data_IF_614799299622
#
_entry.id   IF_614799299622
#
_cell.length_a   1.000
_cell.length_b   1.000
_cell.length_c   1.000
_cell.angle_alpha   90.00
_cell.angle_beta   90.00
_cell.angle_gamma   90.00
#
_symmetry.space_group_name_H-M   'P 1'
#
loop_
_entity.id
_entity.type
_entity.pdbx_description
1 polymer ?
#
# COMPACT_ATOMS: atom_id res chain seq x y z
N UNK A 1 25.08 -10.33 4.09
CA UNK A 1 24.40 -11.53 4.72
C UNK A 1 25.37 -11.35 5.56
N UNK A 2 24.59 -11.34 7.09
CA UNK A 2 25.19 -11.28 8.65
C UNK A 2 24.01 -11.30 8.96
N UNK A 3 23.83 -11.92 9.68
CA UNK A 3 22.45 -12.26 11.08
C UNK A 3 23.09 -11.93 12.08
N UNK A 4 22.68 -11.35 13.18
CA UNK A 4 21.03 -11.22 13.78
C UNK A 4 21.18 -11.50 15.15
N UNK A 5 20.08 -10.16 15.88
CA UNK A 5 19.29 -10.82 17.33
C UNK A 5 17.90 -9.85 17.28
N UNK A 6 17.25 -10.70 18.11
CA UNK A 6 16.32 -12.06 19.02
C UNK A 6 15.50 -11.94 19.32
N UNK A 7 14.75 -13.01 19.91
CA UNK A 7 14.03 -13.56 21.02
C UNK A 7 13.15 -14.30 21.38
N UNK A 8 13.71 -15.37 22.01
CA UNK A 8 13.17 -16.15 23.03
C UNK A 8 11.39 -16.41 22.60
N UNK A 9 11.66 -18.10 22.33
CA UNK A 9 10.71 -19.06 22.96
C UNK A 9 11.20 -20.00 23.75
N UNK A 10 11.04 -20.17 24.62
CA UNK A 10 10.82 -20.87 25.97
C UNK A 10 9.99 -21.82 25.35
N UNK A 11 11.00 -23.35 25.52
CA UNK A 11 10.22 -24.72 25.18
C UNK A 11 11.39 -25.73 25.86
N UNK A 12 10.30 -25.98 26.97
CA UNK A 12 10.66 -26.91 28.25
C UNK A 12 10.85 -28.51 27.24
N UNK A 13 11.60 -28.83 26.84
CA UNK A 13 11.95 -29.90 26.43
C UNK A 13 13.26 -30.94 27.55
N UNK A 14 12.51 -31.78 28.23
CA UNK A 14 13.41 -32.99 29.01
C UNK A 14 14.40 -33.59 28.14
N UNK A 15 15.78 -33.44 28.32
CA UNK A 15 16.58 -34.00 27.45
C UNK A 15 17.75 -33.99 28.43
N UNK A 16 18.71 -35.24 28.80
CA UNK A 16 19.88 -34.82 29.22
C UNK A 16 20.72 -34.97 28.36
N UNK A 17 21.95 -34.44 28.57
CA UNK A 17 23.63 -34.19 28.32
C UNK A 17 23.98 -33.70 27.07
N UNK A 18 24.76 -32.59 26.99
CA UNK A 18 25.37 -32.37 25.87
C UNK A 18 26.11 -31.07 26.38
N UNK A 19 27.05 -31.20 26.70
CA UNK A 19 28.28 -29.68 27.05
C UNK A 19 28.43 -29.17 25.28
N UNK A 20 28.13 -27.98 25.23
CA UNK A 20 28.36 -27.26 23.89
C UNK A 20 28.88 -25.80 24.47
N UNK A 21 30.02 -25.66 24.36
CA UNK A 21 31.03 -24.33 24.27
C UNK A 21 30.28 -23.13 23.46
N UNK A 22 29.96 -21.73 24.31
CA UNK A 22 29.36 -20.54 23.89
C UNK A 22 30.18 -20.10 22.92
N UNK A 23 29.95 -19.43 21.77
CA UNK A 23 30.57 -18.42 20.99
C UNK A 23 29.48 -16.83 20.96
N UNK A 24 30.46 -15.76 21.47
CA UNK A 24 29.86 -14.65 21.34
C UNK A 24 30.49 -14.02 20.17
N UNK A 25 29.11 -13.92 19.52
CA UNK A 25 29.59 -12.78 18.02
C UNK A 25 28.85 -11.28 18.61
N UNK A 26 29.78 -10.52 18.56
CA UNK A 26 29.88 -9.44 18.52
C UNK A 26 29.86 -9.05 16.36
N UNK A 27 28.75 -8.57 16.07
CA UNK A 27 28.56 -7.62 14.99
C UNK A 27 27.18 -6.52 15.21
N UNK A 28 28.39 -5.17 15.42
CA UNK A 28 27.53 -3.94 15.25
C UNK A 28 27.99 -3.45 13.75
N UNK A 29 26.96 -2.67 13.07
CA UNK A 29 26.80 -2.40 12.33
C UNK A 29 24.97 -1.55 11.71
N UNK A 30 24.91 -0.56 11.63
CA UNK A 30 23.99 0.28 10.53
C UNK A 30 22.48 0.28 11.16
N UNK A 31 22.05 1.05 11.94
CA UNK A 31 20.50 1.77 12.00
C UNK A 31 19.96 2.62 10.90
N UNK A 32 20.08 1.64 9.71
CA UNK A 32 19.01 1.85 8.71
C UNK A 32 17.51 2.33 9.30
N UNK A 33 16.41 2.74 9.39
CA UNK A 33 15.36 2.91 9.38
C UNK A 33 14.72 1.73 8.71
N UNK A 34 14.74 0.48 9.13
CA UNK A 34 13.93 -0.37 8.37
C UNK A 34 12.97 0.34 7.35
N UNK A 35 12.66 0.63 6.59
CA UNK A 35 11.60 0.77 5.30
C UNK A 35 10.81 -0.17 5.70
N UNK A 36 9.63 0.36 6.82
CA UNK A 36 8.26 -0.37 7.28
C UNK A 36 7.37 -0.55 5.93
N UNK A 37 7.67 -1.73 5.36
CA UNK A 37 6.45 -1.74 3.95
C UNK A 37 5.27 -2.03 4.86
N UNK A 38 4.57 -1.10 5.37
CA UNK A 38 3.25 -1.57 5.45
C UNK A 38 2.41 -1.54 4.10
N UNK A 39 1.96 -2.67 3.78
CA UNK A 39 1.17 -3.08 2.77
C UNK A 39 -0.01 -2.18 2.61
N UNK A 40 0.18 -1.50 2.65
CA UNK A 40 -1.22 -0.26 2.14
C UNK A 40 -2.13 -0.70 1.63
N UNK A 41 -3.32 -1.12 2.32
CA UNK A 41 -4.70 -1.42 1.40
C UNK A 41 -4.65 -0.57 -0.14
N UNK A 42 -4.45 -1.45 -0.98
CA UNK A 42 -4.61 -0.60 -2.28
C UNK A 42 -5.86 -1.15 -2.87
N UNK A 43 -6.71 -0.36 -3.27
CA UNK A 43 -8.16 -0.43 -4.19
C UNK A 43 -7.81 0.09 -5.41
N UNK A 44 -7.68 -0.90 -6.38
CA UNK A 44 -7.86 -0.18 -7.42
C UNK A 44 -9.19 -0.06 -7.94
N UNK A 45 -9.28 0.94 -8.91
CA UNK A 45 -10.42 1.75 -9.74
C UNK A 45 -9.89 1.29 -10.91
N UNK A 46 -10.99 0.39 -11.58
CA UNK A 46 -10.91 0.30 -13.13
C UNK A 46 -11.49 1.13 -13.84
N UNK A 47 -11.08 1.99 -15.13
CA UNK A 47 -12.16 2.77 -15.76
C UNK A 47 -12.07 2.14 -16.66
N UNK A 48 -13.42 2.44 -17.20
CA UNK A 48 -13.35 1.77 -19.03
C UNK A 48 -13.59 3.07 -20.01
N UNK A 49 -13.54 4.52 -19.71
CA UNK A 49 -13.94 5.48 -20.53
C UNK A 49 -15.30 5.74 -20.76
N UNK A 50 -15.78 5.33 -19.54
CA UNK A 50 -17.63 4.98 -19.05
C UNK A 50 -17.60 6.46 -18.66
N UNK A 51 -19.12 7.19 -19.23
CA UNK A 51 -19.59 8.25 -18.17
C UNK A 51 -20.17 8.20 -16.56
N UNK A 52 -19.68 6.99 -16.20
CA UNK A 52 -20.37 6.46 -14.76
C UNK A 52 -18.88 6.10 -14.01
N UNK A 53 -17.69 6.34 -14.73
CA UNK A 53 -16.57 6.31 -14.11
C UNK A 53 -16.57 6.80 -12.62
N UNK A 54 -16.64 8.29 -13.35
CA UNK A 54 -16.53 9.41 -12.41
C UNK A 54 -17.53 9.15 -11.02
N UNK A 55 -19.10 8.62 -11.28
CA UNK A 55 -19.48 8.16 -10.05
C UNK A 55 -18.91 6.90 -9.44
N UNK A 56 -18.69 6.15 -9.81
CA UNK A 56 -17.65 4.98 -9.34
C UNK A 56 -16.12 5.29 -8.68
N UNK A 57 -15.17 6.16 -8.82
CA UNK A 57 -14.46 6.81 -8.15
C UNK A 57 -14.95 7.38 -6.85
N UNK A 58 -16.10 7.93 -7.05
CA UNK A 58 -16.71 8.50 -5.77
C UNK A 58 -17.04 7.94 -4.43
N UNK A 59 -17.48 6.68 -5.47
CA UNK A 59 -18.08 6.04 -4.40
C UNK A 59 -17.14 5.13 -4.08
N UNK A 60 -15.81 4.37 -4.39
CA UNK A 60 -14.80 4.12 -3.98
C UNK A 60 -14.11 5.01 -2.70
N UNK A 61 -13.79 5.90 -3.12
CA UNK A 61 -13.14 7.05 -2.04
C UNK A 61 -13.83 6.89 -0.82
N UNK A 62 -15.38 7.51 -1.32
CA UNK A 62 -16.50 7.79 0.01
C UNK A 62 -16.44 6.20 0.84
N UNK A 63 -16.21 4.97 0.19
CA UNK A 63 -15.78 3.34 1.14
C UNK A 63 -14.89 3.98 1.85
N UNK A 64 -13.47 4.62 0.99
CA UNK A 64 -11.97 4.19 1.64
C UNK A 64 -11.99 4.52 2.93
N UNK A 65 -11.24 4.04 3.88
CA UNK A 65 -10.68 4.53 5.20
C UNK A 65 -9.26 5.09 5.17
N UNK A 66 -8.90 6.15 5.90
CA UNK A 66 -7.65 6.96 6.23
C UNK A 66 -6.60 5.80 6.25
N UNK A 67 -5.69 6.45 5.20
CA UNK A 67 -4.06 5.43 5.25
C UNK A 67 -4.83 4.58 4.00
N UNK A 68 -5.81 4.55 3.32
CA UNK A 68 -5.83 3.43 2.21
C UNK A 68 -4.84 4.26 0.68
N UNK A 69 -4.52 3.33 0.08
CA UNK A 69 -4.01 3.64 -0.76
C UNK A 69 -5.63 4.01 -2.59
N UNK A 70 -5.60 4.58 -3.10
CA UNK A 70 -6.44 4.64 -4.30
C UNK A 70 -5.67 4.54 -5.26
N UNK A 71 -5.44 3.59 -6.32
CA UNK A 71 -5.08 3.70 -7.80
C UNK A 71 -6.00 3.34 -8.75
N UNK A 72 -5.98 4.03 -9.96
CA UNK A 72 -6.54 4.60 -10.91
C UNK A 72 -5.91 3.64 -11.87
N UNK A 73 -6.58 3.10 -13.13
CA UNK A 73 -6.13 2.02 -14.06
C UNK A 73 -7.04 2.34 -14.69
N UNK A 74 -6.78 2.43 -16.15
CA UNK A 74 -7.69 2.61 -17.56
C UNK A 74 -7.47 3.93 -17.36
N UNK A 75 -8.32 3.95 -18.96
CA UNK A 75 -8.99 5.68 -18.77
C UNK A 75 -10.37 5.53 -18.15
N UNK A 76 -10.45 6.62 -17.42
CA UNK A 76 -11.32 7.32 -17.10
C UNK A 76 -12.27 8.71 -17.13
N UNK A 77 -13.10 8.57 -17.85
CA UNK A 77 -14.21 9.71 -18.54
C UNK A 77 -14.73 10.71 -17.14
N UNK A 78 -14.24 11.51 -16.59
CA UNK A 78 -14.96 12.62 -15.61
C UNK A 78 -16.04 13.27 -15.72
N UNK A 79 -17.52 13.04 -15.65
CA UNK A 79 -18.67 14.02 -15.77
C UNK A 79 -18.75 14.57 -14.25
N UNK A 80 -18.45 14.15 -13.28
CA UNK A 80 -18.80 15.37 -11.91
C UNK A 80 -17.27 15.34 -11.39
N UNK A 81 -17.55 16.11 -10.24
CA UNK A 81 -16.55 16.25 -9.73
C UNK A 81 -15.67 15.34 -8.55
N UNK A 82 -14.84 15.01 -8.30
CA UNK A 82 -13.81 13.91 -7.91
C UNK A 82 -13.67 14.31 -6.13
N UNK A 83 -14.25 13.98 -5.69
CA UNK A 83 -14.08 14.06 -4.21
C UNK A 83 -13.12 13.77 -3.05
N UNK A 84 -11.79 13.95 -3.39
CA UNK A 84 -10.68 13.66 -2.45
C UNK A 84 -11.06 13.87 -1.06
N UNK A 85 -10.66 12.29 -0.17
CA UNK A 85 -10.71 12.88 1.12
C UNK A 85 -9.38 12.71 1.85
N UNK A 86 -8.73 13.66 2.74
CA UNK A 86 -7.82 13.17 3.39
C UNK A 86 -7.36 12.22 3.83
N UNK A 87 -5.78 12.01 4.10
CA UNK A 87 -5.64 11.40 4.31
C UNK A 87 -5.32 9.87 3.64
N UNK A 88 -5.23 10.04 2.20
CA UNK A 88 -5.66 8.81 1.45
C UNK A 88 -4.27 8.81 0.26
N UNK A 89 -3.88 7.97 0.09
CA UNK A 89 -2.92 8.28 -1.23
C UNK A 89 -3.65 7.68 -2.37
N UNK A 90 -3.42 9.01 -3.59
CA UNK A 90 -4.03 8.68 -5.25
C UNK A 90 -3.01 8.20 -5.88
N UNK A 91 -3.12 7.50 -6.85
CA UNK A 91 -1.57 7.50 -7.97
C UNK A 91 -2.90 6.84 -8.84
N UNK A 92 -1.61 6.79 -10.17
CA UNK A 92 -2.04 5.89 -11.53
C UNK A 92 -1.12 5.09 -11.93
N UNK A 93 -1.92 3.61 -12.35
CA UNK A 93 -0.85 2.57 -12.95
C UNK A 93 -0.13 2.80 -14.01
N UNK A 94 -0.63 3.74 -14.81
CA UNK A 94 0.55 4.17 -16.08
C UNK A 94 0.49 5.53 -16.21
N UNK A 95 1.31 6.60 -17.10
CA UNK A 95 1.33 7.65 -17.49
C UNK A 95 0.33 7.77 -19.12
N UNK A 96 0.32 6.55 -19.73
CA UNK A 96 -0.13 6.53 -21.36
C UNK A 96 -1.62 5.57 -20.94
N UNK A 97 -1.82 4.47 -19.89
CA UNK A 97 -2.92 4.14 -20.00
C UNK A 97 -4.00 4.41 -18.25
N UNK A 98 -3.46 5.13 -17.71
CA UNK A 98 -4.23 5.65 -16.72
C UNK A 98 -4.25 7.17 -17.12
N UNK A 99 -5.94 7.92 -18.06
CA UNK A 99 -5.84 8.79 -18.46
C UNK A 99 -7.37 9.58 -17.37
N UNK A 100 -7.60 10.74 -17.25
CA UNK A 100 -8.07 11.16 -16.71
C UNK A 100 -8.81 12.46 -17.68
N UNK A 101 -9.90 12.34 -18.01
CA UNK A 101 -10.17 13.25 -18.61
C UNK A 101 -11.09 13.45 -18.50
N UNK A 102 -11.93 15.04 -18.67
CA UNK A 102 -13.18 15.62 -18.46
C UNK A 102 -14.05 15.19 -19.57
N UNK A 103 -15.54 14.37 -19.39
CA UNK A 103 -16.16 14.18 -20.12
C UNK A 103 -17.14 15.52 -20.94
N UNK A 104 -17.20 15.20 -21.71
CA UNK A 104 -17.95 16.48 -22.91
C UNK A 104 -18.91 16.91 -21.94
N UNK A 105 -19.61 17.81 -22.25
CA UNK A 105 -20.73 18.55 -21.30
C UNK A 105 -20.57 18.84 -19.68
N UNK A 106 -19.49 18.13 -19.07
CA UNK A 106 -19.27 18.41 -17.25
C UNK A 106 -18.66 19.72 -17.40
N UNK A 107 -19.99 20.40 -16.24
CA UNK A 107 -19.76 21.25 -16.17
C UNK A 107 -18.77 21.44 -14.94
N UNK A 108 -17.99 21.57 -15.05
CA UNK A 108 -16.82 20.88 -13.29
C UNK A 108 -16.65 22.39 -13.74
N UNK A 109 -16.56 23.25 -11.68
CA UNK A 109 -16.27 24.35 -11.10
C UNK A 109 -14.57 24.23 -11.29
#
# INVERSE_FOLDING_TARGET
>A
MSRFHGFVGVLLASGLGGLAVGQTVVGQGGDAPGEQTQVEAATVVRCTNEPSDAAMINAVIAASQPGDAIVFDGPCQITETIKLLGNRSYSGQSRTGTVLWQGQGATLP
#
